data_IF_381797230797
#
_entry.id   IF_381797230797
#
_cell.length_a   1.000
_cell.length_b   1.000
_cell.length_c   1.000
_cell.angle_alpha   90.00
_cell.angle_beta   90.00
_cell.angle_gamma   90.00
#
_symmetry.space_group_name_H-M   'P 1'
#
loop_
_entity.id
_entity.type
_entity.pdbx_description
1 polymer ?
#
# COMPACT_ATOMS: atom_id res chain seq x y z
N UNK A 1 -24.27 9.06 -5.51
CA UNK A 1 -24.41 7.76 -4.63
C UNK A 1 -23.11 8.46 -3.22
N UNK A 2 -22.91 8.05 -2.11
CA UNK A 2 -22.29 8.19 -0.93
C UNK A 2 -21.83 6.92 -0.15
N UNK A 3 -20.96 7.02 0.24
CA UNK A 3 -20.48 6.08 1.25
C UNK A 3 -20.74 6.12 2.39
N UNK A 4 -21.24 5.62 3.66
CA UNK A 4 -21.34 6.22 4.90
C UNK A 4 -20.88 5.26 5.75
N UNK A 5 -20.65 5.48 6.74
CA UNK A 5 -20.18 4.16 8.05
C UNK A 5 -21.61 4.07 8.90
N UNK A 6 -21.01 3.52 9.93
CA UNK A 6 -22.49 2.24 10.65
C UNK A 6 -23.14 3.54 11.08
N UNK A 7 -22.76 4.73 11.35
CA UNK A 7 -23.15 6.05 12.34
C UNK A 7 -24.29 6.31 11.04
N UNK A 8 -23.91 6.35 9.87
CA UNK A 8 -24.60 7.15 8.90
C UNK A 8 -23.42 8.73 8.66
N UNK A 9 -22.47 8.83 9.00
CA UNK A 9 -21.53 9.68 8.82
C UNK A 9 -20.68 9.55 7.56
N UNK A 10 -20.48 10.68 6.70
CA UNK A 10 -19.70 9.96 5.34
C UNK A 10 -18.05 9.99 5.91
N UNK A 11 -17.42 8.92 5.36
CA UNK A 11 -15.90 9.12 5.12
C UNK A 11 -14.86 9.24 4.17
N UNK A 12 -14.12 9.79 3.83
CA UNK A 12 -13.04 9.84 3.06
C UNK A 12 -12.76 8.83 1.94
N UNK A 13 -13.14 8.81 1.04
CA UNK A 13 -12.79 7.53 -0.23
C UNK A 13 -11.26 7.37 -0.62
N UNK A 14 -10.82 6.82 -0.14
CA UNK A 14 -9.60 5.85 -0.86
C UNK A 14 -9.44 5.44 -2.15
N UNK A 15 -8.14 5.50 -2.88
CA UNK A 15 -8.03 4.56 -3.71
C UNK A 15 -6.80 4.46 -4.25
N UNK A 16 -6.70 2.98 -4.96
CA UNK A 16 -4.93 3.20 -6.08
C UNK A 16 -4.87 2.46 -7.02
N UNK A 17 -4.33 2.92 -7.81
CA UNK A 17 -4.35 2.20 -9.02
C UNK A 17 -4.07 0.68 -8.79
N UNK A 18 -3.38 0.19 -7.97
CA UNK A 18 -3.39 -1.94 -7.77
C UNK A 18 -2.74 -1.98 -6.18
N UNK A 19 -3.20 -2.61 -5.88
CA UNK A 19 -2.98 -3.02 -4.39
C UNK A 19 -1.69 -3.72 -4.07
N UNK A 20 -1.73 -4.37 -4.85
CA UNK A 20 -0.97 -5.76 -5.01
C UNK A 20 -1.17 -6.71 -4.66
N UNK A 21 -2.31 -7.51 -4.56
CA UNK A 21 -2.41 -8.41 -4.14
C UNK A 21 -3.19 -8.03 -1.99
N UNK A 22 -3.05 -7.36 -1.69
CA UNK A 22 -3.05 -6.94 -0.54
C UNK A 22 -3.50 -5.52 -0.38
N UNK A 23 -4.62 -5.06 0.46
CA UNK A 23 -4.82 -3.37 0.64
C UNK A 23 -4.17 -3.52 2.10
N UNK A 24 -3.57 -1.77 2.00
CA UNK A 24 -3.18 -1.21 3.15
C UNK A 24 -4.22 -0.34 4.16
N UNK A 25 -4.07 -0.69 5.43
CA UNK A 25 -4.57 0.01 6.72
C UNK A 25 -3.69 1.36 6.63
N UNK A 26 -4.64 2.36 6.89
CA UNK A 26 -4.42 3.67 6.87
C UNK A 26 -3.26 4.55 7.71
N UNK A 27 -2.93 3.78 8.65
CA UNK A 27 -2.24 3.49 9.74
C UNK A 27 -0.56 3.47 9.13
N UNK A 28 -0.69 2.37 8.17
CA UNK A 28 0.60 1.95 7.55
C UNK A 28 0.85 2.99 7.09
N UNK A 29 0.27 4.17 6.43
CA UNK A 29 0.56 5.47 5.04
C UNK A 29 0.58 6.41 6.04
N UNK A 30 -0.56 6.91 6.54
CA UNK A 30 -0.47 8.35 7.10
C UNK A 30 -0.32 8.23 8.50
N UNK A 31 -0.36 7.43 9.36
CA UNK A 31 -0.15 7.17 10.93
C UNK A 31 -1.37 7.81 11.73
N UNK A 32 -2.69 7.19 10.81
CA UNK A 32 -3.83 7.19 11.12
C UNK A 32 -4.61 6.46 11.02
N UNK A 33 -5.11 5.57 12.05
CA UNK A 33 -6.35 4.25 11.89
C UNK A 33 -7.86 5.01 11.40
N UNK A 34 -8.19 4.26 10.27
CA UNK A 34 -9.57 4.75 10.17
C UNK A 34 -10.22 3.16 10.49
N UNK A 35 -10.95 2.60 10.59
CA UNK A 35 -11.42 1.65 10.83
C UNK A 35 -12.32 0.82 9.50
N UNK A 36 -12.80 1.71 8.65
CA UNK A 36 -13.50 1.15 7.81
C UNK A 36 -11.55 0.79 6.44
N UNK A 37 -10.94 1.20 7.21
CA UNK A 37 -10.38 0.80 6.32
C UNK A 37 -9.08 -0.27 6.81
N UNK A 38 -9.32 -1.63 7.17
CA UNK A 38 -8.68 -2.93 7.38
C UNK A 38 -8.09 -3.03 5.64
N UNK A 39 -7.24 -3.84 6.74
CA UNK A 39 -6.19 -4.78 5.41
C UNK A 39 -6.52 -5.84 4.80
N UNK A 40 -7.12 -6.43 3.64
CA UNK A 40 -7.56 -7.46 2.90
C UNK A 40 -6.69 -7.79 1.66
N UNK A 41 -7.06 -8.98 1.70
CA UNK A 41 -6.19 -10.14 0.48
C UNK A 41 -7.24 -10.15 -0.82
N UNK A 42 -6.78 -9.12 -1.81
CA UNK A 42 -7.48 -8.85 -3.08
C UNK A 42 -6.41 -9.73 -4.26
N UNK A 43 -7.25 -10.56 -4.84
CA UNK A 43 -7.04 -11.58 -5.66
C UNK A 43 -6.83 -11.48 -6.91
N UNK A 44 -8.24 -10.12 -7.14
CA UNK A 44 -8.60 -9.90 -8.69
C UNK A 44 -7.57 -9.03 -8.81
N UNK A 45 -6.81 -8.25 -8.67
CA UNK A 45 -6.01 -7.28 -9.24
C UNK A 45 -4.48 -8.44 -9.26
N UNK A 46 -3.92 -8.84 -8.83
CA UNK A 46 -2.64 -9.92 -8.95
C UNK A 46 -2.07 -10.15 -10.17
N UNK A 47 -3.07 -10.27 -11.49
CA UNK A 47 -2.73 -10.49 -12.47
C UNK A 47 -2.87 -9.12 -13.73
N UNK A 48 -2.96 -8.53 -13.13
CA UNK A 48 -3.37 -7.14 -14.03
C UNK A 48 -2.05 -6.36 -14.18
N UNK A 49 -1.93 -6.00 -15.30
CA UNK A 49 -1.32 -4.78 -15.76
C UNK A 49 0.18 -4.32 -14.55
N UNK A 50 -0.61 -3.49 -13.66
CA UNK A 50 0.14 -2.87 -12.24
C UNK A 50 0.62 -3.96 -10.86
N UNK A 51 0.53 -5.10 -11.51
CA UNK A 51 0.17 -5.83 -10.01
C UNK A 51 2.01 -6.16 -10.17
N UNK A 52 2.76 -5.91 -10.80
CA UNK A 52 4.27 -6.23 -10.06
C UNK A 52 5.24 -5.22 -10.63
N UNK A 53 6.20 -5.08 -10.38
CA UNK A 53 7.44 -3.64 -10.61
C UNK A 53 8.92 -4.37 -9.72
N UNK A 54 9.97 -3.88 -11.09
CA UNK A 54 10.93 -3.96 -10.56
C UNK A 54 12.16 -2.34 -10.62
N UNK A 55 12.57 -2.27 -10.02
CA UNK A 55 13.73 -1.10 -10.03
C UNK A 55 15.08 -1.64 -9.24
N UNK A 56 16.25 -1.57 -9.81
CA UNK A 56 17.17 -1.21 -9.60
C UNK A 56 18.05 -0.11 -9.13
N UNK A 57 18.13 -0.33 -7.83
CA UNK A 57 18.77 1.18 -7.58
C UNK A 57 20.50 0.87 -6.97
N UNK A 58 21.54 1.34 -6.83
CA UNK A 58 23.13 1.33 -6.81
C UNK A 58 22.82 1.26 -4.98
N UNK A 59 23.67 0.44 -4.35
CA UNK A 59 23.65 -0.08 -3.17
C UNK A 59 24.09 1.17 -2.53
N UNK A 60 25.23 1.90 -2.81
CA UNK A 60 25.90 3.43 -2.33
C UNK A 60 24.43 4.49 -2.31
N UNK A 61 23.66 3.96 -3.22
CA UNK A 61 22.60 5.48 -3.16
C UNK A 61 21.80 4.77 -1.80
N UNK A 62 21.19 3.70 -1.88
CA UNK A 62 20.55 3.47 -0.77
C UNK A 62 21.22 3.51 0.73
N UNK A 63 22.42 3.04 0.65
CA UNK A 63 23.13 2.89 2.02
C UNK A 63 23.48 4.91 2.62
N UNK A 64 23.41 5.57 1.33
CA UNK A 64 24.14 6.87 1.68
C UNK A 64 22.80 7.76 2.49
N UNK A 65 21.49 7.30 1.73
CA UNK A 65 20.25 7.53 2.80
C UNK A 65 20.24 7.56 3.53
N UNK A 66 20.12 5.92 4.18
CA UNK A 66 19.47 5.66 5.29
C UNK A 66 20.77 5.80 6.13
N UNK A 67 21.99 5.94 6.39
CA UNK A 67 22.86 6.30 6.84
C UNK A 67 22.83 7.52 7.44
N UNK A 68 22.49 8.35 6.15
CA UNK A 68 22.28 10.24 6.51
C UNK A 68 20.94 10.60 6.96
N UNK A 69 19.92 10.27 6.85
CA UNK A 69 18.55 10.52 6.72
C UNK A 69 18.11 9.70 8.31
N UNK A 70 19.01 8.41 8.90
CA UNK A 70 18.06 7.96 9.64
C UNK A 70 19.41 7.43 10.47
N UNK A 71 20.90 7.65 10.00
CA UNK A 71 21.61 7.72 11.04
C UNK A 71 21.58 6.22 11.28
N UNK A 72 21.43 5.35 10.27
CA UNK A 72 21.76 3.85 9.91
C UNK A 72 22.96 3.56 9.89
N UNK A 73 23.99 2.45 10.53
CA UNK A 73 25.38 2.04 10.24
C UNK A 73 25.37 0.63 9.47
N UNK A 74 25.26 1.47 8.38
CA UNK A 74 25.45 0.71 7.18
C UNK A 74 26.83 0.06 7.14
N UNK A 75 27.79 0.29 7.66
CA UNK A 75 28.97 -1.03 7.50
C UNK A 75 28.60 -2.41 8.52
N UNK A 76 27.82 -2.09 9.19
CA UNK A 76 27.44 -3.19 10.51
C UNK A 76 26.65 -4.30 9.31
N UNK A 77 27.08 -5.41 9.39
CA UNK A 77 27.11 -6.35 8.44
C UNK A 77 25.57 -6.95 8.75
N UNK A 78 25.40 -6.72 9.91
CA UNK A 78 23.56 -7.70 10.23
C UNK A 78 22.79 -6.43 9.80
N UNK A 79 22.77 -5.23 9.75
CA UNK A 79 21.95 -4.17 9.07
C UNK A 79 22.07 -3.90 7.61
N UNK A 80 23.44 -4.47 7.33
CA UNK A 80 23.56 -4.33 5.58
C UNK A 80 22.59 -5.18 5.01
N UNK A 81 23.04 -6.65 5.53
CA UNK A 81 21.84 -7.85 5.00
C UNK A 81 20.52 -7.78 5.48
N UNK A 82 19.62 -7.20 6.32
CA UNK A 82 18.60 -6.79 6.57
C UNK A 82 18.19 -5.57 5.53
N UNK A 83 18.97 -4.68 5.17
CA UNK A 83 18.63 -4.13 3.83
C UNK A 83 18.35 -5.09 2.71
N UNK A 84 19.52 -5.25 2.52
CA UNK A 84 19.69 -6.18 1.10
C UNK A 84 18.69 -7.41 1.00
N UNK A 85 18.46 -8.00 2.17
CA UNK A 85 17.27 -8.95 2.18
C UNK A 85 16.11 -9.11 2.69
N UNK A 86 15.61 -7.52 2.69
CA UNK A 86 14.18 -7.67 3.42
C UNK A 86 12.77 -7.93 2.36
N UNK A 87 12.27 -8.74 3.60
CA UNK A 87 10.86 -9.01 2.78
C UNK A 87 9.53 -8.86 3.70
N UNK A 88 8.62 -8.86 2.62
CA UNK A 88 7.45 -8.38 3.13
C UNK A 88 6.28 -9.61 2.96
N UNK A 89 6.21 -10.56 3.35
CA UNK A 89 4.98 -11.61 3.63
C UNK A 89 3.54 -10.46 3.16
N UNK A 90 3.26 -9.80 4.42
CA UNK A 90 1.86 -9.11 4.56
C UNK A 90 2.63 -7.96 4.63
N UNK A 91 1.85 -6.44 4.43
CA UNK A 91 2.09 -5.34 3.87
C UNK A 91 3.00 -4.73 5.69
N UNK A 92 3.83 -4.25 5.35
CA UNK A 92 4.62 -3.47 6.82
C UNK A 92 4.80 -2.19 6.87
N UNK A 93 4.57 -1.52 7.79
CA UNK A 93 4.41 0.47 8.12
C UNK A 93 6.37 0.45 8.29
N UNK A 94 7.14 -0.27 8.75
CA UNK A 94 8.51 0.40 8.58
C UNK A 94 9.49 -0.40 7.57
N UNK A 95 10.25 -0.59 6.98
CA UNK A 95 11.60 -1.02 6.28
C UNK A 95 12.30 -1.54 7.79
N UNK A 96 12.99 -3.08 7.19
CA UNK A 96 13.63 -3.33 7.81
C UNK A 96 13.07 -3.73 9.22
N UNK A 97 13.39 -3.47 10.46
CA UNK A 97 12.95 -3.87 11.62
C UNK A 97 12.38 -2.15 12.26
N UNK A 98 11.17 -2.56 12.84
CA UNK A 98 10.59 -1.33 13.52
C UNK A 98 11.47 -0.41 14.50
N UNK A 99 12.36 -0.96 14.98
CA UNK A 99 13.09 -0.22 15.87
C UNK A 99 14.08 0.86 15.67
N UNK A 100 13.77 0.71 13.94
CA UNK A 100 14.79 1.41 13.49
C UNK A 100 13.79 2.70 12.69
N UNK A 101 12.84 2.87 12.70
CA UNK A 101 11.82 4.11 12.92
C UNK A 101 12.04 4.58 11.25
N UNK A 102 12.39 3.57 10.50
CA UNK A 102 12.03 3.69 8.73
C UNK A 102 11.28 3.57 8.27
N UNK A 103 9.59 4.68 7.87
CA UNK A 103 8.66 4.58 7.37
C UNK A 103 8.94 3.91 6.12
N UNK A 104 8.39 3.00 5.26
CA UNK A 104 8.62 2.31 3.96
C UNK A 104 7.94 3.47 2.92
N UNK A 105 6.74 4.07 3.52
CA UNK A 105 6.71 5.69 2.58
C UNK A 105 7.98 6.18 2.22
N UNK A 106 8.80 6.81 3.08
CA UNK A 106 10.01 7.53 3.37
C UNK A 106 10.87 6.78 1.85
N UNK A 107 10.60 5.70 1.55
CA UNK A 107 11.85 4.91 1.04
C UNK A 107 10.96 4.77 -0.15
N UNK A 108 9.89 4.55 -0.03
CA UNK A 108 8.80 4.44 -1.31
C UNK A 108 9.21 6.63 -2.22
N UNK A 109 9.04 7.40 -1.63
CA UNK A 109 9.44 8.52 -1.70
C UNK A 109 10.49 8.84 -2.40
N UNK A 110 11.46 8.82 -1.45
CA UNK A 110 12.90 8.84 -1.97
C UNK A 110 13.48 8.47 -3.42
N UNK A 111 12.84 7.17 -3.52
CA UNK A 111 13.43 6.17 -5.19
C UNK A 111 12.15 5.99 -5.52
N UNK A 112 11.43 6.78 -5.50
CA UNK A 112 10.10 7.10 -6.58
C UNK A 112 9.55 5.77 -6.74
N UNK A 113 9.65 5.07 -5.54
CA UNK A 113 9.34 3.57 -6.22
C UNK A 113 7.22 3.65 -6.36
N UNK A 114 6.81 2.43 -6.96
CA UNK A 114 5.42 2.64 -7.27
C UNK A 114 4.69 2.08 -6.12
N UNK A 115 5.14 1.91 -5.14
CA UNK A 115 4.43 1.13 -4.04
C UNK A 115 5.12 0.88 -2.72
N UNK A 116 5.24 1.10 -1.52
CA UNK A 116 5.74 -0.07 -0.01
C UNK A 116 5.31 -1.08 -0.01
N UNK A 117 4.63 -2.08 -1.37
CA UNK A 117 4.35 -3.39 -0.86
C UNK A 117 6.07 -3.77 -2.00
N UNK A 118 7.11 -3.91 -1.64
CA UNK A 118 8.24 -4.52 -2.34
C UNK A 118 9.24 -5.77 -1.14
N UNK A 119 10.02 -6.29 -1.82
CA UNK A 119 11.14 -6.97 -1.46
C UNK A 119 12.36 -6.45 -2.02
N UNK A 120 13.39 -6.71 -1.50
CA UNK A 120 15.27 -6.32 -1.75
C UNK A 120 15.90 -7.32 -1.86
N UNK A 121 16.64 -7.31 -2.95
CA UNK A 121 17.83 -8.65 -3.02
C UNK A 121 19.14 -8.01 -3.57
N UNK A 122 20.23 -8.28 -3.53
CA UNK A 122 21.42 -8.01 -4.02
C UNK A 122 21.38 -8.08 -5.35
N UNK A 123 21.82 -7.34 -6.59
CA UNK A 123 22.37 -7.67 -7.77
C UNK A 123 23.71 -6.89 -8.52
N UNK A 124 24.77 -7.52 -8.17
CA UNK A 124 25.89 -6.57 -8.27
C UNK A 124 26.17 -5.78 -7.05
N UNK A 125 26.52 -4.81 -7.71
CA UNK A 125 26.32 -3.30 -7.41
C UNK A 125 25.06 -2.76 -6.59
N UNK A 126 24.29 -3.31 -7.33
CA UNK A 126 22.93 -2.96 -7.28
C UNK A 126 22.23 -3.46 -6.36
N UNK A 127 21.09 -2.60 -5.28
CA UNK A 127 19.86 -3.70 -4.88
C UNK A 127 18.32 -3.13 -5.66
N UNK A 128 18.03 -4.75 -5.95
CA UNK A 128 16.85 -4.92 -6.75
C UNK A 128 15.70 -4.95 -6.00
N UNK A 129 14.92 -3.68 -6.10
CA UNK A 129 13.23 -3.38 -5.34
C UNK A 129 12.73 -4.55 -6.34
N UNK A 130 11.74 -5.47 -6.30
CA UNK A 130 10.73 -6.65 -6.29
C UNK A 130 9.33 -5.68 -5.78
N UNK A 131 8.70 -5.24 -6.07
CA UNK A 131 7.80 -4.58 -5.89
C UNK A 131 6.18 -5.20 -6.43
N UNK A 132 5.18 -5.54 -5.69
CA UNK A 132 3.78 -5.68 -5.89
C UNK A 132 2.91 -4.20 -5.70
N UNK A 133 2.20 -3.89 -7.14
CA UNK A 133 0.97 -2.98 -7.00
C UNK A 133 1.39 -1.41 -7.20
N UNK A 134 0.56 -0.86 -7.55
CA UNK A 134 0.87 0.89 -7.68
C UNK A 134 0.05 1.91 -6.83
N UNK A 135 0.66 2.73 -6.30
CA UNK A 135 -0.05 3.73 -5.08
C UNK A 135 0.00 3.21 -3.62
N UNK A 136 -0.80 3.76 -3.31
CA UNK A 136 -0.34 3.69 -1.57
C UNK A 136 -1.55 2.49 -0.82
N UNK A 137 -2.24 1.74 -1.75
CA UNK A 137 -2.84 0.14 -1.36
C UNK A 137 -4.15 0.54 -0.60
N UNK A 138 -4.55 1.80 0.29
CA UNK A 138 -5.91 1.86 0.84
C UNK A 138 -6.65 2.13 0.39
N UNK A 139 -8.26 1.37 0.78
CA UNK A 139 -9.10 1.52 0.42
C UNK A 139 -9.44 1.00 -1.54
N UNK A 140 -10.34 1.38 -2.25
CA UNK A 140 -10.04 0.73 -3.26
C UNK A 140 -9.19 0.29 -4.04
N UNK A 141 -9.18 -1.03 -4.63
CA UNK A 141 -8.13 -0.95 -5.91
C UNK A 141 -8.87 -0.85 -7.13
N UNK A 142 -8.27 0.09 -7.67
CA UNK A 142 -8.94 0.58 -9.40
C UNK A 142 -9.54 -1.12 -10.33
N UNK A 143 -8.07 -1.82 -10.22
CA UNK A 143 -7.68 -2.77 -11.06
C UNK A 143 -8.55 -4.08 -10.63
N UNK A 144 -8.44 -4.22 -9.31
CA UNK A 144 -9.27 -5.22 -8.84
C UNK A 144 -10.40 -4.96 -8.90
N UNK A 145 -11.14 -3.80 -8.64
CA UNK A 145 -12.71 -3.24 -8.97
C UNK A 145 -12.91 -3.69 -10.34
N UNK A 146 -12.58 -3.13 -11.14
CA UNK A 146 -12.31 -3.55 -12.81
C UNK A 146 -12.76 -4.79 -13.15
N UNK A 147 -11.84 -5.84 -12.23
CA UNK A 147 -12.07 -7.06 -12.53
C UNK A 147 -12.99 -7.87 -11.88
N UNK A 148 -13.52 -7.74 -10.93
CA UNK A 148 -15.08 -7.77 -10.15
C UNK A 148 -15.73 -7.64 -11.20
N UNK A 149 -16.40 -6.19 -11.69
CA UNK A 149 -16.94 -5.77 -12.87
C UNK A 149 -17.21 -6.98 -14.27
N UNK A 150 -15.94 -6.78 -14.39
CA UNK A 150 -15.88 -7.71 -15.65
C UNK A 150 -16.58 -9.17 -15.33
N UNK A 151 -16.18 -9.82 -14.11
CA UNK A 151 -16.36 -10.91 -13.61
C UNK A 151 -18.20 -10.81 -13.06
N UNK A 152 -18.94 -9.85 -13.73
CA UNK A 152 -20.64 -10.06 -13.02
C UNK A 152 -20.68 -9.28 -11.78
N UNK A 153 -19.71 -9.16 -11.01
CA UNK A 153 -20.03 -7.77 -9.17
C UNK A 153 -20.73 -7.05 -10.17
N UNK A 154 -21.55 -6.44 -8.64
CA UNK A 154 -22.46 -4.67 -9.11
C UNK A 154 -21.57 -4.24 -8.45
N UNK A 155 -21.51 -2.76 -8.67
CA UNK A 155 -21.12 -1.73 -7.71
C UNK A 155 -21.13 -1.88 -6.88
N UNK A 156 -22.69 -1.78 -6.11
CA UNK A 156 -22.71 -1.99 -4.38
C UNK A 156 -21.04 -3.24 -3.89
N UNK A 157 -21.90 -4.61 -4.83
CA UNK A 157 -20.67 -5.07 -4.34
C UNK A 157 -19.14 -5.33 -3.93
N UNK A 158 -18.69 -4.46 -5.06
CA UNK A 158 -17.72 -3.64 -5.21
C UNK A 158 -17.45 -2.97 -3.98
N UNK A 159 -18.39 -1.82 -3.73
CA UNK A 159 -17.49 -0.71 -2.71
C UNK A 159 -18.02 -1.91 -1.35
N UNK A 160 -19.21 -2.33 -1.30
CA UNK A 160 -18.74 -3.17 0.06
C UNK A 160 -17.48 -4.06 0.23
N UNK A 161 -16.94 -4.40 -0.84
CA UNK A 161 -15.87 -5.46 -0.61
C UNK A 161 -14.56 -4.43 -0.76
N UNK A 162 -14.59 -3.63 -1.06
CA UNK A 162 -13.10 -2.69 -0.43
C UNK A 162 -13.28 -1.52 0.82
N UNK A 163 -14.66 -1.77 1.24
CA UNK A 163 -15.52 -0.69 2.40
C UNK A 163 -15.78 -1.55 3.38
N UNK A 164 -14.97 -1.76 4.66
CA UNK A 164 -15.59 -2.73 5.70
C UNK A 164 -16.83 -1.76 6.50
N UNK A 165 -17.97 -2.59 6.75
CA UNK A 165 -19.13 -2.24 7.31
C UNK A 165 -19.39 -0.26 6.53
N UNK A 166 -19.42 0.14 5.00
CA UNK A 166 -19.79 0.91 4.54
C UNK A 166 -21.33 0.60 3.77
N UNK A 167 -22.16 1.79 4.37
CA UNK A 167 -23.19 1.27 3.87
C UNK A 167 -23.09 2.08 2.03
N UNK A 168 -23.94 1.66 0.90
CA UNK A 168 -24.00 2.53 -0.21
C UNK A 168 -25.23 3.18 0.08
N UNK A 169 -25.48 4.51 -0.14
CA UNK A 169 -26.94 5.64 0.16
C UNK A 169 -26.94 6.63 -1.19
N UNK A 170 -28.17 6.52 -1.17
CA UNK A 170 -28.34 7.45 -2.73
C UNK A 170 -28.26 9.14 -1.89
N UNK A 171 -27.35 10.10 -2.71
CA UNK A 171 -27.18 11.45 -2.58
C UNK A 171 -28.02 12.09 -2.40
N UNK A 172 -29.30 11.96 -2.84
CA UNK A 172 -30.17 12.93 -2.35
C UNK A 172 -31.69 12.59 -1.34
N UNK A 173 -31.34 11.42 -0.66
CA UNK A 173 -31.81 10.92 0.35
C UNK A 173 -31.30 11.54 1.67
N UNK A 174 -30.05 12.42 1.49
CA UNK A 174 -29.45 12.35 2.46
C UNK A 174 -29.66 14.63 2.58
N UNK A 175 -29.82 15.14 1.27
CA UNK A 175 -29.99 16.50 1.14
C UNK A 175 -31.22 16.88 1.76
N UNK A 176 -32.63 16.05 2.34
CA UNK A 176 -33.36 16.46 2.80
C UNK A 176 -33.71 16.39 4.01
N UNK A 177 -32.83 16.62 4.69
CA UNK A 177 -32.55 16.51 6.46
C UNK A 177 -31.55 17.02 6.80
N UNK A 178 -31.60 18.15 6.00
CA UNK A 178 -30.49 19.69 6.58
C UNK A 178 -31.39 20.65 6.37
#
# INVERSE_FOLDING_TARGET
MILLDSSDHKFPVFFSANCGGQSSETDQIWNTSIPAYTSREDTFCIHTRQANWEKYIPQKEVFSFLSKAYFIDVDNPNVADQIINFKQENRKTFFIHPSFGIPLRDIRSQFGLKSTYFNTEQVGDKILFKGKGFGHGVGLCQEGAMNMIKRGYKYPDVLIYYFTGAKVSNYREHLIYR
#
